data_IF_687130093631
#
_entry.id   IF_687130093631
#
_cell.length_a   1.000
_cell.length_b   1.000
_cell.length_c   1.000
_cell.angle_alpha   90.00
_cell.angle_beta   90.00
_cell.angle_gamma   90.00
#
_symmetry.space_group_name_H-M   'P 1'
#
loop_
_entity.id
_entity.type
_entity.pdbx_description
1 polymer ?
#
# COMPACT_ATOMS: atom_id res chain seq x y z
N UNK A 1 -8.28 -10.61 -1.27
CA UNK A 1 -7.45 -10.31 -1.44
C UNK A 1 -7.47 -8.68 -1.52
N UNK A 2 -7.13 -7.79 -0.35
CA UNK A 2 -7.15 -6.25 -0.84
C UNK A 2 -5.73 -5.96 -1.84
N UNK A 3 -5.87 -5.03 -2.71
CA UNK A 3 -5.02 -4.87 -3.15
C UNK A 3 -4.67 -2.91 -3.07
N UNK A 4 -4.00 -2.20 -2.77
CA UNK A 4 -3.18 -0.76 -2.61
C UNK A 4 -2.25 -0.36 -3.80
N UNK A 5 -2.85 0.85 -4.50
CA UNK A 5 -1.27 1.41 -4.72
C UNK A 5 -1.44 2.41 -4.04
N UNK A 6 0.07 2.50 -4.11
CA UNK A 6 0.64 3.82 -2.50
C UNK A 6 1.54 5.05 -3.89
N UNK A 7 0.58 5.83 -3.73
CA UNK A 7 0.43 7.47 -4.13
C UNK A 7 1.10 8.11 -3.52
N UNK A 8 0.90 9.71 -4.46
CA UNK A 8 1.37 11.03 -4.02
C UNK A 8 -0.11 11.28 -3.46
N UNK A 9 0.94 12.27 -2.91
CA UNK A 9 -1.21 12.74 -2.20
C UNK A 9 -1.88 13.26 -3.11
N UNK A 10 -1.21 14.29 -4.20
CA UNK A 10 -1.93 14.99 -5.19
C UNK A 10 -2.06 14.10 -6.35
N UNK A 11 -1.97 12.61 -6.23
CA UNK A 11 -2.47 11.74 -7.29
C UNK A 11 -4.11 10.55 -6.69
N UNK A 12 -4.16 11.02 -5.60
CA UNK A 12 -5.35 10.33 -4.67
C UNK A 12 -6.44 9.90 -5.79
N UNK A 13 -6.84 10.56 -6.25
CA UNK A 13 -8.36 10.67 -7.26
C UNK A 13 -8.05 10.16 -8.79
N UNK A 14 -6.26 9.36 -8.94
CA UNK A 14 -5.84 9.11 -10.38
C UNK A 14 -6.12 7.73 -10.50
N UNK A 15 -6.10 6.99 -9.07
CA UNK A 15 -6.32 5.34 -8.97
C UNK A 15 -7.58 4.82 -7.89
N UNK A 16 -8.33 4.06 -8.24
CA UNK A 16 -9.38 3.45 -7.47
C UNK A 16 -9.06 3.17 -6.11
N UNK A 17 -7.87 2.49 -6.01
CA UNK A 17 -7.38 1.88 -5.19
C UNK A 17 -5.95 2.34 -4.07
N UNK A 18 -5.89 3.69 -4.58
CA UNK A 18 -4.77 5.09 -3.90
C UNK A 18 -5.10 5.12 -2.53
N UNK A 19 -3.61 4.85 -2.16
CA UNK A 19 -3.50 5.19 -0.36
C UNK A 19 -1.94 6.39 -0.49
N UNK A 20 -2.23 7.22 0.04
CA UNK A 20 -1.15 8.22 0.13
C UNK A 20 0.09 7.46 0.85
N UNK A 21 1.01 7.93 0.69
CA UNK A 21 2.43 7.27 1.03
C UNK A 21 2.84 7.95 2.78
N UNK A 22 1.68 8.88 3.36
CA UNK A 22 1.91 9.53 4.34
C UNK A 22 1.18 9.41 5.31
N UNK A 23 0.39 8.22 5.00
CA UNK A 23 -0.67 7.80 5.43
C UNK A 23 -0.14 6.45 6.49
N UNK A 24 -1.06 6.56 7.77
CA UNK A 24 -0.24 4.87 8.13
C UNK A 24 -0.10 3.75 7.81
N UNK A 25 -1.14 2.94 6.95
CA UNK A 25 -1.04 2.10 5.84
C UNK A 25 0.08 2.08 5.08
N UNK A 26 0.13 3.27 4.17
CA UNK A 26 1.05 3.65 3.10
C UNK A 26 1.96 3.12 3.60
N UNK A 27 2.62 3.93 4.86
CA UNK A 27 3.71 3.39 5.54
C UNK A 27 4.17 2.29 5.55
N UNK A 28 2.89 1.46 6.12
CA UNK A 28 3.59 0.07 6.52
C UNK A 28 3.99 -0.72 5.18
N UNK A 29 2.96 -0.62 4.27
CA UNK A 29 2.94 -0.97 3.11
C UNK A 29 4.72 -0.64 2.46
N UNK A 30 5.20 0.36 2.28
CA UNK A 30 6.13 0.94 2.16
C UNK A 30 7.30 0.02 2.50
N UNK A 31 7.30 0.02 3.60
CA UNK A 31 7.69 -0.69 4.85
C UNK A 31 8.29 -2.18 4.51
N UNK A 32 6.99 -2.80 4.33
CA UNK A 32 7.30 -4.45 4.14
C UNK A 32 7.82 -5.36 2.77
N UNK A 33 8.53 -6.10 2.94
CA UNK A 33 8.92 -7.34 1.22
C UNK A 33 7.53 -8.11 1.66
N UNK A 34 7.68 -9.07 0.45
CA UNK A 34 6.77 -10.15 -0.12
C UNK A 34 6.91 -11.10 0.64
N UNK A 35 5.86 -11.72 1.27
CA UNK A 35 5.71 -12.64 2.35
C UNK A 35 5.57 -12.00 4.34
N UNK A 36 5.81 -10.59 4.06
CA UNK A 36 5.75 -9.88 5.54
C UNK A 36 4.20 -9.85 5.74
N UNK A 37 3.66 -9.66 7.40
CA UNK A 37 2.61 -9.65 7.92
C UNK A 37 2.95 -7.89 8.25
N UNK A 38 2.38 -7.52 7.92
CA UNK A 38 1.15 -6.00 8.11
C UNK A 38 0.36 -6.16 9.48
N UNK A 39 -0.08 -5.26 10.52
CA UNK A 39 -1.10 -4.67 10.98
C UNK A 39 -1.63 -3.57 10.64
N UNK A 40 -2.87 -3.38 10.10
CA UNK A 40 -3.72 -2.47 9.99
C UNK A 40 -3.88 -1.93 10.99
N UNK A 41 -4.21 -0.28 11.26
CA UNK A 41 -5.32 0.55 12.24
C UNK A 41 -6.26 -0.11 12.93
N UNK A 42 -6.74 -1.19 12.10
CA UNK A 42 -8.40 -1.58 12.91
C UNK A 42 -7.78 -2.89 13.75
N UNK A 43 -6.61 -3.46 13.51
CA UNK A 43 -5.99 -4.58 14.42
C UNK A 43 -5.98 -5.84 13.81
N UNK A 44 -6.78 -5.52 11.97
CA UNK A 44 -6.36 -6.94 11.07
C UNK A 44 -4.98 -7.13 10.99
N UNK A 45 -4.43 -8.40 10.76
CA UNK A 45 -3.27 -8.39 10.06
C UNK A 45 -3.18 -9.29 8.77
N UNK A 46 -2.39 -8.82 7.57
CA UNK A 46 -2.27 -9.39 6.18
C UNK A 46 -1.07 -9.34 5.91
N UNK A 47 -1.09 -10.64 5.00
CA UNK A 47 0.47 -10.90 4.67
C UNK A 47 0.40 -10.48 3.36
N UNK A 48 1.61 -9.81 3.00
CA UNK A 48 1.87 -9.69 1.58
C UNK A 48 2.36 -10.71 0.95
N UNK A 49 1.14 -10.49 -0.24
CA UNK A 49 1.29 -11.82 -1.57
C UNK A 49 1.71 -11.71 -2.41
N UNK A 50 1.98 -9.95 -3.03
CA UNK A 50 2.42 -9.53 -4.28
C UNK A 50 2.72 -8.13 -3.80
N UNK A 51 3.90 -7.71 -4.58
CA UNK A 51 4.17 -6.70 -4.80
C UNK A 51 4.93 -6.18 -6.52
N UNK A 52 3.95 -5.04 -6.54
CA UNK A 52 4.08 -4.76 -8.15
C UNK A 52 5.02 -3.28 -8.07
N UNK A 53 5.62 -2.46 -8.94
CA UNK A 53 6.31 -1.24 -8.79
C UNK A 53 5.95 -0.99 -10.49
N UNK A 54 5.19 -0.05 -10.74
CA UNK A 54 4.67 0.72 -11.83
C UNK A 54 5.75 1.48 -12.21
N UNK A 55 6.69 1.25 -13.14
CA UNK A 55 7.66 2.16 -13.54
C UNK A 55 6.46 3.37 -14.80
N UNK A 56 7.15 4.60 -13.84
CA UNK A 56 7.14 5.86 -15.49
C UNK A 56 7.41 5.49 -16.40
N UNK A 57 7.05 5.56 -17.41
CA UNK A 57 7.43 5.25 -19.26
C UNK A 57 6.52 5.70 -19.47
#
# INVERSE_FOLDING_TARGET
>A
TETYTVVGVDELDLEPDAVSWISPIGKALLAADMGDWITLEDGRTAKIVKIERKSDT
#
